data_IF_241770136466
#
_entry.id   IF_241770136466
#
_cell.length_a   1.000
_cell.length_b   1.000
_cell.length_c   1.000
_cell.angle_alpha   90.00
_cell.angle_beta   90.00
_cell.angle_gamma   90.00
#
_symmetry.space_group_name_H-M   'P 1'
#
loop_
_entity.id
_entity.type
_entity.pdbx_description
1 polymer ?
#
# COMPACT_ATOMS: atom_id res chain seq x y z
N UNK A 1 21.44 2.62 -2.27
CA UNK A 1 21.36 1.18 -2.31
C UNK A 1 20.58 0.86 -4.03
N UNK A 2 20.63 -0.31 -4.24
CA UNK A 2 20.97 -0.73 -5.83
C UNK A 2 19.31 -1.16 -5.71
N UNK A 3 18.57 -0.82 -7.03
CA UNK A 3 17.44 -1.78 -7.08
C UNK A 3 17.17 -3.07 -7.02
N UNK A 4 16.38 -3.37 -6.51
CA UNK A 4 16.71 -5.24 -6.63
C UNK A 4 16.31 -5.56 -8.02
N UNK A 5 16.88 -7.05 -8.06
CA UNK A 5 16.79 -7.81 -9.37
C UNK A 5 15.72 -8.49 -8.91
N UNK A 6 14.52 -8.28 -9.86
CA UNK A 6 13.28 -9.23 -9.84
C UNK A 6 13.53 -10.62 -10.86
N UNK A 7 14.34 -11.25 -10.06
CA UNK A 7 14.06 -12.93 -10.94
C UNK A 7 13.28 -13.90 -10.37
N UNK A 8 12.57 -14.52 -11.92
CA UNK A 8 11.58 -15.14 -12.05
C UNK A 8 11.47 -16.52 -10.76
N UNK A 9 10.81 -16.43 -9.86
CA UNK A 9 11.03 -17.66 -9.14
C UNK A 9 10.02 -18.93 -9.23
N UNK A 10 10.03 -19.98 -8.76
CA UNK A 10 9.51 -21.01 -8.75
C UNK A 10 8.28 -21.09 -7.57
N UNK A 11 8.23 -20.14 -7.21
CA UNK A 11 7.10 -20.18 -6.09
C UNK A 11 5.99 -19.99 -6.38
N UNK A 12 5.09 -20.88 -5.45
CA UNK A 12 3.55 -21.14 -5.70
C UNK A 12 2.70 -19.89 -5.54
N UNK A 13 1.43 -19.98 -6.46
CA UNK A 13 0.58 -19.21 -6.20
C UNK A 13 0.33 -18.43 -5.06
N UNK A 14 0.00 -19.61 -4.13
CA UNK A 14 -0.06 -19.61 -2.69
C UNK A 14 0.88 -18.41 -1.74
N UNK A 15 2.16 -19.03 -2.44
CA UNK A 15 3.74 -17.92 -1.69
C UNK A 15 3.33 -16.68 -2.28
N UNK A 16 3.09 -16.84 -3.86
CA UNK A 16 3.17 -15.13 -4.24
C UNK A 16 1.55 -14.04 -3.26
N UNK A 17 0.56 -14.92 -3.28
CA UNK A 17 -0.17 -14.27 -2.66
C UNK A 17 0.11 -13.71 -1.08
N UNK A 18 0.79 -14.67 -0.43
CA UNK A 18 1.48 -14.59 1.03
C UNK A 18 2.11 -13.13 0.76
N UNK A 19 2.97 -12.93 -0.05
CA UNK A 19 3.92 -12.28 -0.29
C UNK A 19 3.46 -10.78 -0.93
N UNK A 20 2.48 -10.70 -1.68
CA UNK A 20 2.15 -9.77 -1.78
C UNK A 20 1.33 -9.28 -0.78
N UNK A 21 0.43 -10.08 0.26
CA UNK A 21 -0.37 -9.77 1.67
C UNK A 21 0.80 -9.19 2.67
N UNK A 22 1.93 -9.74 2.59
CA UNK A 22 3.15 -9.23 3.61
C UNK A 22 3.60 -7.68 3.14
N UNK A 23 3.75 -7.53 2.05
CA UNK A 23 3.62 -6.50 1.26
C UNK A 23 2.59 -4.70 1.56
N UNK A 24 1.28 -5.52 1.84
CA UNK A 24 0.42 -4.48 2.17
C UNK A 24 0.46 -4.65 3.72
N UNK A 25 0.46 -5.21 4.70
CA UNK A 25 0.42 -5.12 5.77
C UNK A 25 2.28 -3.92 5.84
N UNK A 26 3.33 -4.15 5.36
CA UNK A 26 4.18 -3.39 5.91
C UNK A 26 4.15 -1.52 4.87
N UNK A 27 3.12 -1.58 4.18
CA UNK A 27 2.44 -0.56 3.51
C UNK A 27 1.80 0.11 4.66
N UNK A 28 0.54 -0.42 5.71
CA UNK A 28 -0.23 -0.14 6.42
C UNK A 28 0.39 0.33 7.42
N UNK A 29 1.76 -0.07 8.03
CA UNK A 29 2.68 -0.20 8.68
C UNK A 29 3.26 1.26 8.96
N UNK A 30 4.28 1.43 7.30
CA UNK A 30 4.31 2.97 6.71
C UNK A 30 3.30 3.85 7.10
N UNK A 31 2.26 3.76 6.55
CA UNK A 31 1.02 4.87 6.96
C UNK A 31 0.70 4.88 8.86
N UNK A 32 0.70 4.20 9.31
CA UNK A 32 0.54 4.38 10.76
C UNK A 32 1.60 4.73 11.25
N UNK A 33 2.72 5.01 10.89
CA UNK A 33 3.86 5.81 11.06
C UNK A 33 3.91 7.49 11.25
N UNK A 34 3.04 7.59 9.70
CA UNK A 34 3.59 8.89 9.10
C UNK A 34 1.96 9.46 9.49
N UNK A 35 0.65 8.82 9.82
CA UNK A 35 -0.18 9.46 10.67
C UNK A 35 0.11 10.11 11.87
N UNK A 36 0.98 8.65 12.78
CA UNK A 36 1.52 9.21 14.09
C UNK A 36 2.35 10.77 14.10
N UNK A 37 3.38 11.08 13.09
CA UNK A 37 4.46 11.82 12.85
C UNK A 37 3.65 12.79 12.62
N UNK A 38 2.73 13.11 11.73
CA UNK A 38 1.59 14.13 11.51
C UNK A 38 0.66 14.56 13.01
N UNK A 39 0.16 13.52 13.63
CA UNK A 39 -0.23 13.89 15.19
C UNK A 39 0.77 14.87 15.81
N UNK A 40 1.99 14.36 16.09
CA UNK A 40 2.99 14.49 17.01
C UNK A 40 3.75 15.98 16.38
N UNK A 41 3.62 16.19 15.32
CA UNK A 41 3.70 17.50 14.09
C UNK A 41 2.89 18.72 14.53
N UNK A 42 1.24 18.32 14.88
CA UNK A 42 -0.09 19.12 15.64
C UNK A 42 0.71 19.60 16.59
N UNK A 43 0.85 18.03 17.61
CA UNK A 43 0.31 18.60 19.34
C UNK A 43 2.10 19.48 19.60
N UNK A 44 2.96 19.24 18.70
CA UNK A 44 4.20 20.19 19.18
C UNK A 44 3.97 21.99 18.31
N UNK A 45 3.18 22.16 17.38
CA UNK A 45 2.49 23.19 17.28
C UNK A 45 1.42 23.89 18.12
N UNK A 46 0.56 23.45 18.32
CA UNK A 46 -0.59 23.72 19.51
C UNK A 46 0.18 23.73 20.70
N UNK A 47 1.32 23.39 21.27
CA UNK A 47 2.00 23.75 22.63
C UNK A 47 3.13 24.77 22.24
N UNK A 48 3.24 25.65 21.39
CA UNK A 48 4.15 26.59 21.09
C UNK A 48 3.43 28.21 21.85
N UNK A 49 4.12 28.70 22.40
CA UNK A 49 3.86 30.19 23.03
C UNK A 49 3.22 31.37 22.42
N UNK A 50 3.82 31.19 21.29
CA UNK A 50 3.18 32.68 20.18
C UNK A 50 2.31 31.92 18.95
N UNK A 51 2.16 30.88 19.11
CA UNK A 51 1.28 30.43 17.78
C UNK A 51 0.26 31.24 17.34
N UNK A 52 0.36 31.52 16.71
CA UNK A 52 -0.51 32.45 15.35
C UNK A 52 -2.01 31.50 14.69
N UNK A 53 -2.97 31.59 15.01
CA UNK A 53 -4.39 31.27 14.24
C UNK A 53 -3.97 31.01 12.64
N UNK A 54 -3.00 31.69 11.86
CA UNK A 54 -2.92 31.69 10.54
C UNK A 54 -1.80 30.34 10.64
N UNK A 55 -0.65 29.87 11.31
CA UNK A 55 0.09 28.85 11.61
C UNK A 55 -0.67 27.72 11.82
N UNK A 56 -1.34 27.67 12.78
CA UNK A 56 -2.66 26.64 13.11
C UNK A 56 -3.33 25.94 12.02
N UNK A 57 -3.98 27.18 11.26
CA UNK A 57 -4.73 27.06 9.97
C UNK A 57 -3.67 26.31 8.97
N UNK A 58 -2.50 27.09 8.37
CA UNK A 58 -1.70 26.52 7.52
C UNK A 58 -0.96 24.79 7.99
N UNK A 59 -0.97 24.60 9.71
CA UNK A 59 -1.08 22.82 9.69
C UNK A 59 -2.08 22.19 9.45
N UNK A 60 -2.81 22.75 10.09
CA UNK A 60 -4.28 21.74 10.09
C UNK A 60 -4.69 21.56 8.23
N UNK A 61 -4.36 22.44 7.57
CA UNK A 61 -4.28 22.15 5.72
C UNK A 61 -3.26 20.87 5.50
N UNK A 62 -1.81 20.66 5.68
CA UNK A 62 -0.95 20.46 5.90
C UNK A 62 -1.12 18.88 6.33
N UNK A 63 -1.84 18.59 7.89
CA UNK A 63 -2.03 17.56 7.84
C UNK A 63 -3.60 16.99 7.43
N UNK A 64 -4.85 17.57 6.68
CA UNK A 64 -5.50 17.33 6.67
C UNK A 64 -5.37 16.91 4.89
N UNK A 65 -4.49 17.55 4.18
CA UNK A 65 -4.07 16.68 3.13
C UNK A 65 -3.40 15.45 3.18
N UNK A 66 -2.25 15.35 4.31
CA UNK A 66 -2.06 14.23 4.18
C UNK A 66 -2.50 13.16 4.71
N UNK A 67 -3.77 13.23 5.96
CA UNK A 67 -4.89 11.82 5.86
C UNK A 67 -5.46 11.67 4.73
N UNK A 68 -5.71 12.85 3.80
CA UNK A 68 -6.51 12.55 2.44
C UNK A 68 -5.55 11.55 1.55
N UNK A 69 -4.57 12.11 1.34
CA UNK A 69 -3.57 11.08 0.99
C UNK A 69 -3.24 9.88 1.45
N UNK A 70 -2.99 9.11 2.80
CA UNK A 70 -3.49 7.91 3.29
C UNK A 70 -4.73 7.67 3.17
N UNK A 71 -5.81 8.06 3.44
CA UNK A 71 -7.08 7.35 2.74
C UNK A 71 -7.18 6.41 1.56
N UNK A 72 -6.23 7.46 0.54
CA UNK A 72 -6.50 7.05 -1.08
C UNK A 72 -5.92 6.12 -0.98
N UNK A 73 -4.49 5.81 -0.42
CA UNK A 73 -3.53 5.06 -0.52
C UNK A 73 -4.17 3.80 0.29
N UNK A 74 -4.90 3.75 1.34
CA UNK A 74 -5.69 2.81 1.65
C UNK A 74 -7.22 2.10 0.89
N UNK A 75 -7.54 2.56 -0.11
CA UNK A 75 -8.33 2.38 -0.80
C UNK A 75 -7.25 1.55 -2.03
N UNK A 76 -5.98 1.64 -2.20
CA UNK A 76 -5.50 1.12 -3.35
C UNK A 76 -5.17 -0.29 -2.30
N UNK A 77 -4.91 0.02 -1.25
CA UNK A 77 -3.95 -1.36 -0.20
C UNK A 77 -5.07 -2.06 -0.41
N UNK A 78 -6.55 -2.18 0.11
CA UNK A 78 -7.49 -2.83 0.21
C UNK A 78 -7.82 -3.44 -1.58
N UNK A 79 -7.80 -2.58 -2.48
CA UNK A 79 -7.59 -3.44 -3.59
C UNK A 79 -6.94 -4.06 -3.88
N UNK A 80 -5.38 -4.47 -3.49
CA UNK A 80 -4.36 -5.30 -3.70
C UNK A 80 -4.88 -6.08 -3.00
N UNK A 81 -5.32 -6.46 -1.88
CA UNK A 81 -5.77 -7.45 -0.77
C UNK A 81 -6.63 -8.19 -2.00
N UNK A 82 -7.91 -7.38 -2.02
CA UNK A 82 -9.13 -8.05 -2.78
C UNK A 82 -8.31 -8.68 -4.22
N UNK A 83 -7.53 -8.14 -4.85
CA UNK A 83 -6.89 -9.34 -6.05
C UNK A 83 -6.33 -9.86 -5.82
N UNK A 84 -5.06 -10.33 -4.69
CA UNK A 84 -4.76 -11.28 -3.96
C UNK A 84 -5.64 -12.53 -3.79
N UNK A 85 -6.80 -12.18 -3.36
CA UNK A 85 -7.77 -13.77 -2.94
C UNK A 85 -8.18 -13.85 -4.31
N UNK A 86 -7.86 -13.55 -5.69
CA UNK A 86 -8.63 -14.00 -6.95
C UNK A 86 -7.40 -14.45 -7.25
N UNK A 87 -6.21 -14.50 -7.46
CA UNK A 87 -5.04 -14.75 -8.20
C UNK A 87 -4.95 -16.32 -7.96
N UNK A 88 -5.21 -17.17 -7.31
CA UNK A 88 -4.91 -18.66 -7.27
C UNK A 88 -6.26 -19.33 -7.35
N UNK A 89 -7.34 -18.80 -7.73
CA UNK A 89 -8.58 -19.40 -8.02
C UNK A 89 -8.87 -19.61 -9.90
N UNK A 90 -7.37 -19.08 -10.41
CA UNK A 90 -8.14 -19.69 -11.84
C UNK A 90 -8.03 -20.70 -12.17
N UNK A 91 -8.56 -21.32 -12.78
CA UNK A 91 -8.39 -22.64 -13.72
C UNK A 91 -6.92 -23.32 -14.51
N UNK A 92 -6.58 -23.88 -14.24
CA UNK A 92 -5.50 -24.19 -15.20
C UNK A 92 -5.59 -24.38 -16.31
N UNK A 93 -6.41 -24.73 -17.03
CA UNK A 93 -6.87 -25.10 -18.14
C UNK A 93 -6.95 -24.06 -19.52
N UNK A 94 -7.18 -22.81 -19.44
CA UNK A 94 -6.62 -22.15 -20.31
C UNK A 94 -5.60 -21.57 -21.05
N UNK A 95 -4.19 -22.64 -20.69
CA UNK A 95 -3.10 -22.75 -21.24
C UNK A 95 -2.73 -23.86 -22.54
N UNK A 96 -4.05 -25.07 -22.64
CA UNK A 96 -4.03 -26.01 -23.37
C UNK A 96 -5.08 -26.02 -24.51
N UNK A 97 -4.69 -24.54 -25.44
CA UNK A 97 -5.15 -25.01 -27.03
C UNK A 97 -4.37 -24.67 -28.04
N UNK A 98 -3.98 -25.25 -28.63
CA UNK A 98 -2.63 -25.66 -29.94
C UNK A 98 -1.39 -26.15 -29.65
N UNK A 99 -1.46 -27.46 -29.53
CA UNK A 99 -1.28 -28.45 -30.53
C UNK A 99 -1.63 -30.02 -30.59
N UNK A 100 -2.52 -29.99 -31.68
CA UNK A 100 -3.04 -31.30 -32.25
C UNK A 100 -3.65 -31.08 -33.22
N UNK A 101 -3.43 -30.84 -34.23
CA UNK A 101 -4.18 -30.48 -35.81
C UNK A 101 -2.73 -30.86 -36.73
N UNK A 102 -2.34 -32.25 -36.92
CA UNK A 102 -1.57 -32.77 -37.57
C UNK A 102 -1.67 -34.25 -37.70
N UNK A 103 -2.16 -35.05 -38.54
CA UNK A 103 -2.57 -36.88 -39.28
C UNK A 103 -3.13 -37.16 -38.33
#
# INVERSE_FOLDING_TARGET
>A
MGMPIITPGNSTCEQAVTNLIESVAMQENALSHILNAEGEKMQAIISMEDVTAGQLLSMNRSVDQMVNAAARLEMILQAKVELAGQLCSLPEDILTEEEGGGL
#
